data_IF_752209289929
#
_entry.id   IF_752209289929
#
_cell.length_a   1.000
_cell.length_b   1.000
_cell.length_c   1.000
_cell.angle_alpha   90.00
_cell.angle_beta   90.00
_cell.angle_gamma   90.00
#
_symmetry.space_group_name_H-M   'P 1'
#
loop_
_entity.id
_entity.type
_entity.pdbx_description
1 polymer ?
#
# COMPACT_ATOMS: atom_id res chain seq x y z
N UNK A 1 -3.22 23.58 -36.60
CA UNK A 1 -4.17 24.45 -35.49
C UNK A 1 -2.91 24.00 -34.31
N UNK A 2 -3.68 25.15 -33.05
CA UNK A 2 -3.52 24.64 -32.05
C UNK A 2 -4.29 23.61 -31.17
N UNK A 3 -3.85 23.00 -30.29
CA UNK A 3 -4.79 21.81 -29.80
C UNK A 3 -5.51 22.82 -28.79
N UNK A 4 -6.57 22.62 -28.49
CA UNK A 4 -7.64 22.96 -27.60
C UNK A 4 -7.95 22.11 -26.35
N UNK A 5 -7.34 22.33 -25.36
CA UNK A 5 -8.07 21.94 -23.92
C UNK A 5 -8.75 22.78 -22.93
N UNK A 6 -9.44 22.00 -22.29
CA UNK A 6 -10.86 22.80 -21.48
C UNK A 6 -10.28 22.36 -19.95
N UNK A 7 -10.36 23.47 -18.95
CA UNK A 7 -10.01 23.19 -17.96
C UNK A 7 -11.27 23.10 -17.37
N UNK A 8 -11.46 21.59 -17.02
CA UNK A 8 -13.12 21.29 -16.11
C UNK A 8 -13.32 22.03 -14.75
N UNK A 9 -14.50 22.18 -14.59
CA UNK A 9 -14.80 22.57 -13.12
C UNK A 9 -14.12 21.97 -11.84
N UNK A 10 -13.72 21.21 -11.83
CA UNK A 10 -12.74 19.91 -11.05
C UNK A 10 -11.48 21.42 -10.43
N UNK A 11 -11.33 22.19 -11.41
CA UNK A 11 -10.07 23.24 -11.31
C UNK A 11 -8.43 22.48 -11.74
N UNK A 12 -8.62 21.19 -12.40
CA UNK A 12 -7.38 20.47 -12.64
C UNK A 12 -7.56 19.37 -13.69
N UNK A 13 -6.88 20.00 -15.15
CA UNK A 13 -6.44 18.65 -16.06
C UNK A 13 -4.94 18.23 -16.30
N UNK A 14 -5.30 17.34 -16.00
CA UNK A 14 -4.07 16.36 -16.77
C UNK A 14 -4.14 16.00 -18.37
N UNK A 15 -3.15 16.46 -18.91
CA UNK A 15 -2.76 16.53 -20.10
C UNK A 15 -1.66 15.90 -20.92
N UNK A 16 -1.96 14.93 -22.24
CA UNK A 16 -0.81 15.00 -23.00
C UNK A 16 -1.05 14.67 -25.01
N UNK A 17 -0.56 15.20 -25.78
CA UNK A 17 -0.95 15.20 -27.00
C UNK A 17 0.44 13.85 -28.04
N UNK A 18 0.27 13.55 -28.26
CA UNK A 18 0.98 12.31 -29.13
C UNK A 18 0.88 13.19 -30.59
N UNK A 19 0.07 13.68 -30.68
CA UNK A 19 0.06 14.29 -32.32
C UNK A 19 1.31 15.35 -32.82
N UNK A 20 1.73 16.20 -31.23
CA UNK A 20 2.85 17.14 -31.51
C UNK A 20 4.05 16.56 -31.05
N UNK A 21 4.18 14.91 -30.80
CA UNK A 21 5.61 14.02 -30.93
C UNK A 21 6.34 14.41 -32.51
N UNK A 22 7.54 15.14 -32.10
CA UNK A 22 8.58 15.04 -33.26
C UNK A 22 8.40 16.84 -33.99
N UNK A 23 7.78 17.14 -33.31
CA UNK A 23 7.07 18.93 -33.64
C UNK A 23 8.73 19.43 -32.83
N UNK A 24 9.18 20.23 -33.44
CA UNK A 24 10.49 21.48 -32.61
C UNK A 24 10.07 22.01 -31.60
N UNK A 25 8.29 22.67 -31.83
CA UNK A 25 7.23 22.88 -30.97
C UNK A 25 5.87 23.27 -31.16
N UNK A 26 5.48 22.69 -30.04
CA UNK A 26 3.68 23.04 -30.32
C UNK A 26 3.19 24.44 -29.08
N UNK A 27 2.34 24.57 -29.84
CA UNK A 27 1.39 25.88 -29.04
C UNK A 27 0.38 25.21 -28.75
N UNK A 28 -0.15 24.80 -27.28
CA UNK A 28 -1.40 24.38 -26.26
C UNK A 28 -1.91 25.55 -26.13
N UNK A 29 -3.29 25.57 -26.06
CA UNK A 29 -4.34 26.22 -25.69
C UNK A 29 -5.43 25.95 -24.67
N UNK A 30 -5.49 26.56 -23.27
CA UNK A 30 -6.51 25.80 -22.23
C UNK A 30 -7.11 26.71 -22.12
N UNK A 31 -8.39 26.63 -22.49
CA UNK A 31 -10.18 27.61 -22.74
C UNK A 31 -10.19 27.13 -21.26
N UNK A 32 -11.76 27.74 -19.98
CA UNK A 32 -12.00 27.98 -19.17
C UNK A 32 -10.71 28.32 -17.98
N UNK A 33 -9.28 28.72 -18.54
CA UNK A 33 -8.22 29.77 -17.77
C UNK A 33 -8.67 30.81 -16.74
N UNK A 34 -8.25 30.96 -16.01
CA UNK A 34 -8.09 32.92 -14.99
C UNK A 34 -6.80 32.91 -15.10
N UNK A 35 -6.29 33.94 -14.32
CA UNK A 35 -5.35 34.64 -14.13
C UNK A 35 -4.41 34.08 -12.75
N UNK A 36 -4.83 32.89 -12.73
CA UNK A 36 -4.26 32.14 -11.24
C UNK A 36 -4.41 30.61 -11.94
N UNK A 37 -4.50 30.68 -12.71
CA UNK A 37 -4.05 28.75 -13.68
C UNK A 37 -2.51 29.35 -13.77
N UNK A 38 -2.38 27.53 -13.10
CA UNK A 38 -0.95 27.47 -13.42
C UNK A 38 -0.63 25.95 -14.33
N UNK A 39 0.69 25.84 -14.95
CA UNK A 39 0.67 24.70 -15.86
C UNK A 39 1.79 24.67 -15.59
N UNK A 40 2.03 23.10 -15.27
CA UNK A 40 3.55 22.41 -15.03
C UNK A 40 3.68 21.79 -15.99
N UNK A 41 4.90 21.31 -16.44
CA UNK A 41 5.47 20.15 -17.40
C UNK A 41 6.06 18.90 -16.11
N UNK A 42 5.01 17.84 -16.00
CA UNK A 42 5.65 16.91 -15.00
C UNK A 42 6.07 15.22 -15.59
N UNK A 43 6.35 15.92 -17.00
CA UNK A 43 7.12 14.42 -17.89
C UNK A 43 7.92 14.30 -16.77
N UNK A 44 8.73 14.77 -15.88
CA UNK A 44 9.08 13.84 -15.06
C UNK A 44 9.19 14.66 -13.40
N UNK A 45 8.66 13.34 -13.01
CA UNK A 45 7.52 13.76 -11.86
C UNK A 45 8.36 13.62 -10.17
N UNK A 46 9.23 13.90 -10.66
CA UNK A 46 10.48 14.29 -9.53
C UNK A 46 10.66 15.69 -9.44
N UNK A 47 10.50 16.12 -10.69
CA UNK A 47 11.00 17.28 -11.02
C UNK A 47 10.35 18.67 -12.07
N UNK A 48 9.00 19.00 -11.34
CA UNK A 48 7.97 19.70 -11.71
C UNK A 48 8.44 21.06 -12.66
N UNK A 49 8.34 21.13 -13.83
CA UNK A 49 8.45 22.79 -13.79
C UNK A 49 7.11 23.45 -14.19
N UNK A 50 7.06 24.89 -13.93
CA UNK A 50 6.21 25.56 -13.75
C UNK A 50 7.00 26.34 -15.31
N UNK A 51 5.57 26.46 -16.51
CA UNK A 51 5.56 26.60 -17.47
C UNK A 51 5.01 28.34 -17.46
N UNK A 52 5.47 29.51 -18.12
CA UNK A 52 5.15 30.27 -18.02
C UNK A 52 4.32 30.75 -19.25
N UNK A 53 2.63 30.38 -19.38
CA UNK A 53 1.49 31.11 -20.83
C UNK A 53 1.46 32.48 -20.42
N UNK A 54 0.90 32.65 -21.66
CA UNK A 54 0.35 34.18 -21.75
C UNK A 54 -1.57 34.07 -21.36
N UNK A 55 -2.02 34.63 -20.37
CA UNK A 55 -3.54 34.11 -20.21
C UNK A 55 -4.01 35.50 -21.39
N UNK A 56 -5.23 35.48 -22.10
CA UNK A 56 -5.88 36.36 -22.18
C UNK A 56 -7.22 36.08 -22.05
N UNK A 57 -7.87 37.23 -21.42
CA UNK A 57 -9.61 36.57 -21.77
C UNK A 57 -10.08 35.27 -20.58
N UNK A 58 -10.29 34.29 -21.60
CA UNK A 58 -10.75 32.74 -20.82
C UNK A 58 -9.40 31.66 -20.89
N UNK A 59 -8.51 32.27 -21.63
CA UNK A 59 -7.53 31.44 -22.35
C UNK A 59 -6.14 31.58 -21.65
N UNK A 60 -5.56 30.23 -21.72
CA UNK A 60 -4.27 30.37 -21.18
C UNK A 60 -3.43 29.67 -22.60
N UNK A 61 -2.34 30.72 -22.95
CA UNK A 61 -1.59 29.81 -24.09
C UNK A 61 0.00 29.73 -23.40
N UNK A 62 0.64 28.46 -24.50
CA UNK A 62 1.64 28.94 -23.79
C UNK A 62 2.63 27.37 -25.09
N UNK A 63 4.01 27.66 -24.99
CA UNK A 63 4.19 27.24 -26.32
C UNK A 63 5.59 26.16 -25.71
N UNK A 64 6.03 24.85 -25.84
CA UNK A 64 7.41 24.01 -25.58
C UNK A 64 7.62 23.58 -26.67
N UNK A 65 8.52 22.42 -26.17
CA UNK A 65 9.23 21.70 -27.38
C UNK A 65 8.73 20.38 -27.17
N UNK A 66 8.02 20.23 -28.13
CA UNK A 66 7.54 18.62 -28.93
C UNK A 66 8.22 17.61 -29.24
N UNK A 67 9.88 17.42 -28.79
CA UNK A 67 10.32 16.45 -29.03
C UNK A 67 10.20 15.41 -28.67
N UNK A 68 9.92 14.96 -28.17
CA UNK A 68 8.83 13.83 -27.01
C UNK A 68 7.71 14.23 -26.89
N UNK A 69 7.43 13.08 -26.55
CA UNK A 69 5.93 13.05 -25.34
C UNK A 69 6.45 13.61 -24.39
N UNK A 70 5.45 14.92 -23.54
CA UNK A 70 5.27 15.57 -22.85
C UNK A 70 4.54 14.90 -21.91
N UNK A 71 4.06 15.10 -20.53
CA UNK A 71 2.99 15.33 -19.82
C UNK A 71 2.64 16.67 -19.00
N UNK A 72 1.60 17.12 -19.27
CA UNK A 72 0.96 18.13 -18.60
C UNK A 72 0.26 18.40 -17.64
N UNK A 73 -0.16 19.16 -16.15
CA UNK A 73 -0.91 19.37 -15.47
C UNK A 73 -1.37 20.89 -15.59
N UNK A 74 -2.51 21.29 -15.90
CA UNK A 74 -2.96 22.67 -15.58
C UNK A 74 -3.71 22.84 -14.63
N UNK A 75 -3.94 23.89 -13.60
CA UNK A 75 -4.45 23.85 -12.10
C UNK A 75 -4.88 25.05 -11.87
N UNK A 76 -5.44 25.12 -11.35
CA UNK A 76 -6.21 26.77 -10.38
C UNK A 76 -4.99 26.08 -8.85
N UNK A 77 -4.75 26.97 -8.50
CA UNK A 77 -3.48 26.57 -7.16
C UNK A 77 -5.03 26.78 -5.64
N UNK A 78 -5.88 27.01 -5.86
CA UNK A 78 -6.97 26.67 -5.25
C UNK A 78 -8.04 25.47 -4.86
N UNK A 79 -8.23 24.85 -5.92
CA UNK A 79 -8.58 23.52 -6.16
C UNK A 79 -7.24 22.69 -6.24
N UNK A 80 -6.05 23.24 -5.75
CA UNK A 80 -4.66 21.72 -5.59
C UNK A 80 -5.49 21.23 -4.75
N UNK A 81 -5.17 19.71 -4.54
CA UNK A 81 -5.28 18.49 -3.56
C UNK A 81 -4.14 18.93 -2.85
N UNK A 82 -4.98 19.19 -1.83
CA UNK A 82 -4.00 19.45 -0.07
C UNK A 82 -3.25 17.54 0.51
N UNK A 83 -2.43 17.41 0.93
CA UNK A 83 -2.20 15.97 1.27
C UNK A 83 -2.69 16.16 2.83
N UNK A 84 -3.68 14.94 2.81
CA UNK A 84 -4.06 14.81 4.25
C UNK A 84 -3.42 14.11 4.99
N UNK A 85 -2.73 14.49 5.71
CA UNK A 85 -2.23 14.17 7.14
C UNK A 85 -2.81 13.11 7.37
N UNK A 86 -2.02 11.46 7.80
CA UNK A 86 -2.81 10.41 8.28
C UNK A 86 -2.75 10.24 9.58
N UNK A 87 -1.73 11.51 10.34
CA UNK A 87 -1.45 11.11 11.89
C UNK A 87 -0.45 11.09 12.37
N UNK A 88 0.09 11.31 13.80
CA UNK A 88 1.39 10.69 14.30
C UNK A 88 1.69 9.64 14.10
N UNK A 89 3.01 9.04 14.03
CA UNK A 89 3.24 7.70 14.38
C UNK A 89 4.43 7.94 15.44
N UNK A 90 3.90 6.81 16.65
CA UNK A 90 4.62 6.68 17.74
C UNK A 90 5.87 5.90 16.94
N UNK A 91 7.01 6.23 18.20
CA UNK A 91 8.37 5.60 17.89
C UNK A 91 8.26 4.33 18.52
N UNK A 92 8.61 3.45 17.27
CA UNK A 92 8.75 1.95 17.25
C UNK A 92 9.78 1.12 16.53
N UNK A 93 10.23 0.78 16.91
CA UNK A 93 11.66 -0.07 16.42
C UNK A 93 11.27 -1.58 16.94
N UNK A 94 11.06 -2.61 15.86
CA UNK A 94 10.45 -3.76 15.31
C UNK A 94 11.97 -4.25 15.03
N UNK A 95 12.69 -3.76 14.42
CA UNK A 95 13.89 -4.06 13.98
C UNK A 95 14.79 -4.16 15.69
N UNK A 96 14.79 -4.14 16.92
CA UNK A 96 15.58 -4.05 17.72
C UNK A 96 14.58 -4.92 18.71
N UNK A 97 13.99 -5.87 18.16
CA UNK A 97 13.12 -7.07 18.83
C UNK A 97 13.96 -8.14 18.91
N UNK A 98 13.82 -8.71 20.68
CA UNK A 98 14.45 -10.31 20.67
C UNK A 98 13.44 -11.12 19.70
N UNK A 99 14.95 -12.57 19.38
CA UNK A 99 14.35 -13.35 18.89
C UNK A 99 13.04 -13.84 19.12
N UNK A 100 12.30 -14.34 18.09
CA UNK A 100 10.94 -14.79 18.66
C UNK A 100 10.61 -16.30 17.95
N UNK A 101 10.07 -17.58 18.76
CA UNK A 101 9.29 -18.16 17.88
C UNK A 101 8.04 -18.35 16.95
N UNK A 102 7.23 -17.86 18.06
CA UNK A 102 6.07 -17.59 17.53
C UNK A 102 5.73 -15.76 17.43
N UNK A 103 5.39 -15.76 16.26
CA UNK A 103 5.29 -14.28 15.71
C UNK A 103 3.57 -14.47 15.45
N UNK A 104 2.83 -13.19 16.49
CA UNK A 104 1.35 -12.96 15.94
C UNK A 104 1.17 -11.50 15.42
N UNK A 105 0.84 -11.56 14.25
CA UNK A 105 0.19 -10.09 13.30
C UNK A 105 -0.89 -9.65 13.65
N UNK A 106 -1.34 -8.57 14.56
CA UNK A 106 -2.98 -8.69 14.62
C UNK A 106 -3.57 -6.88 14.14
N UNK A 107 -4.92 -6.86 14.22
CA UNK A 107 -5.35 -5.58 13.50
C UNK A 107 -5.42 -5.15 15.55
N UNK A 108 -4.78 -3.65 15.15
CA UNK A 108 -5.38 -2.97 16.91
C UNK A 108 -6.45 -3.16 17.68
N UNK A 109 -7.50 -3.25 16.99
CA UNK A 109 -8.95 -4.04 17.81
C UNK A 109 -8.98 -5.00 18.37
N UNK A 110 -8.37 -6.34 17.76
CA UNK A 110 -7.89 -7.36 18.41
C UNK A 110 -6.13 -7.95 19.59
N UNK A 111 -5.99 -6.75 19.58
CA UNK A 111 -4.74 -6.67 20.06
C UNK A 111 -4.69 -7.52 21.84
N UNK A 112 -5.54 -7.45 22.47
CA UNK A 112 -5.94 -7.78 23.90
C UNK A 112 -5.70 -9.25 23.80
N UNK A 113 -6.56 -9.66 23.03
CA UNK A 113 -7.13 -11.22 22.49
C UNK A 113 -5.60 -12.02 22.23
N UNK A 114 -5.42 -11.36 21.03
CA UNK A 114 -3.64 -11.95 20.81
C UNK A 114 -2.77 -11.55 21.79
N UNK A 115 -2.64 -10.67 22.76
CA UNK A 115 -2.19 -11.45 24.14
C UNK A 115 -2.30 -11.96 24.67
N UNK A 116 -3.86 -12.21 25.10
CA UNK A 116 -4.19 -13.71 25.37
C UNK A 116 -3.64 -15.07 25.32
N UNK A 117 -3.49 -14.75 23.85
CA UNK A 117 -2.73 -16.03 23.21
C UNK A 117 -1.52 -16.08 23.32
N UNK A 118 -0.65 -14.91 23.14
CA UNK A 118 0.40 -14.97 23.44
C UNK A 118 0.92 -15.62 24.57
N UNK A 119 0.09 -14.93 25.94
CA UNK A 119 0.77 -15.17 27.44
C UNK A 119 0.34 -17.12 27.23
N UNK A 120 -0.72 -17.65 26.82
CA UNK A 120 -1.21 -18.93 26.44
C UNK A 120 -0.37 -19.50 25.85
N UNK A 121 0.78 -19.51 25.02
CA UNK A 121 1.73 -20.25 24.14
C UNK A 121 2.60 -19.97 24.89
N UNK A 122 3.25 -18.60 25.77
CA UNK A 122 4.30 -18.72 26.65
C UNK A 122 4.32 -19.67 27.98
N UNK A 123 3.24 -19.21 28.47
CA UNK A 123 2.99 -20.44 29.69
C UNK A 123 2.81 -22.19 29.45
N UNK A 124 2.24 -22.73 28.07
CA UNK A 124 1.78 -23.72 28.17
C UNK A 124 2.70 -24.92 27.26
N UNK A 125 3.94 -23.69 26.33
CA UNK A 125 4.78 -24.49 25.01
C UNK A 125 5.80 -23.77 25.36
N UNK A 126 6.05 -23.37 26.33
CA UNK A 126 7.22 -22.26 26.68
C UNK A 126 8.14 -21.41 25.16
N UNK A 127 7.00 -20.92 24.67
CA UNK A 127 7.44 -20.48 23.45
C UNK A 127 7.74 -18.68 23.89
N UNK A 128 8.48 -18.12 23.08
CA UNK A 128 9.22 -16.90 23.00
C UNK A 128 8.31 -16.26 22.09
N UNK A 129 6.68 -15.46 22.57
CA UNK A 129 6.27 -14.72 21.47
C UNK A 129 6.11 -13.53 21.34
N UNK A 130 5.77 -13.29 20.35
CA UNK A 130 5.98 -11.41 20.09
C UNK A 130 4.13 -10.94 19.52
N UNK A 131 3.96 -10.08 19.98
CA UNK A 131 2.75 -9.59 19.21
C UNK A 131 2.72 -8.12 18.79
N UNK A 132 2.71 -8.42 17.53
CA UNK A 132 2.41 -6.65 16.51
C UNK A 132 1.77 -6.64 16.09
N UNK A 133 1.52 -5.23 15.95
CA UNK A 133 0.06 -4.78 14.69
C UNK A 133 0.61 -5.20 13.82
N UNK A 134 -0.73 -4.79 12.85
CA UNK A 134 -0.92 -4.26 11.05
C UNK A 134 -0.11 -3.08 11.13
N UNK A 135 -0.51 -1.97 11.87
CA UNK A 135 -0.08 -0.34 11.34
C UNK A 135 1.49 -0.85 11.94
N UNK A 136 1.98 -1.50 13.12
CA UNK A 136 3.31 -1.13 13.26
C UNK A 136 4.44 -1.53 12.22
N UNK A 137 3.81 -2.66 11.79
CA UNK A 137 4.36 -3.60 10.74
C UNK A 137 4.58 -2.45 9.68
N UNK A 138 3.17 -2.42 9.28
CA UNK A 138 3.31 -1.45 8.10
C UNK A 138 4.26 -0.05 7.63
N UNK A 139 4.18 0.71 8.81
CA UNK A 139 5.20 1.84 8.92
C UNK A 139 6.32 1.33 9.29
N UNK A 140 6.65 0.15 9.95
CA UNK A 140 8.33 0.12 9.41
C UNK A 140 8.46 -0.31 8.24
N UNK A 141 8.40 -1.20 7.62
CA UNK A 141 8.04 -2.10 6.10
C UNK A 141 7.76 -1.71 4.80
N UNK A 142 6.32 -0.83 5.06
CA UNK A 142 5.63 -0.51 3.77
C UNK A 142 5.42 1.15 3.98
N UNK A 143 6.58 1.71 4.56
CA UNK A 143 5.87 3.25 4.95
C UNK A 143 4.44 3.46 5.11
N UNK A 144 3.72 2.73 5.93
CA UNK A 144 2.53 2.91 6.23
C UNK A 144 1.42 2.42 5.36
N UNK A 145 2.12 1.91 4.09
CA UNK A 145 1.06 1.37 3.70
C UNK A 145 0.46 -0.01 3.14
N UNK A 146 -0.88 -0.54 3.52
CA UNK A 146 -1.28 -1.42 3.66
C UNK A 146 -0.86 -3.10 2.90
N UNK A 147 -0.06 -3.29 2.75
CA UNK A 147 0.83 -4.31 2.07
C UNK A 147 1.09 -5.19 2.03
N UNK A 148 0.70 -6.65 1.96
CA UNK A 148 0.91 -7.91 2.91
C UNK A 148 2.66 -7.92 2.27
N UNK A 149 3.65 -7.98 1.53
CA UNK A 149 4.87 -7.43 1.33
C UNK A 149 5.63 -7.20 2.70
N UNK A 150 5.06 -6.26 3.32
CA UNK A 150 5.36 -5.84 4.70
C UNK A 150 5.27 -6.72 5.68
N UNK A 151 4.81 -7.86 5.60
CA UNK A 151 4.55 -8.47 6.91
C UNK A 151 5.27 -10.14 7.19
N UNK A 152 5.85 -10.12 5.29
CA UNK A 152 6.75 -11.18 4.69
C UNK A 152 8.09 -10.10 4.78
N UNK A 153 8.01 -9.14 4.85
CA UNK A 153 9.48 -8.66 4.98
C UNK A 153 9.86 -8.62 6.75
N UNK A 154 8.88 -8.44 7.31
CA UNK A 154 8.82 -8.50 9.02
C UNK A 154 9.55 -10.23 9.65
N UNK A 155 7.96 -11.10 8.56
CA UNK A 155 9.05 -12.54 8.58
C UNK A 155 10.33 -13.14 8.61
N UNK A 156 10.95 -11.97 7.30
CA UNK A 156 11.94 -12.87 6.96
C UNK A 156 13.29 -11.74 7.87
N UNK A 157 12.94 -10.59 7.89
CA UNK A 157 13.81 -10.17 9.03
C UNK A 157 14.01 -10.89 10.30
N UNK A 158 13.01 -11.78 10.95
CA UNK A 158 13.63 -12.56 12.03
C UNK A 158 14.20 -13.80 11.81
N UNK A 159 13.80 -13.96 10.05
CA UNK A 159 14.41 -15.51 9.88
C UNK A 159 16.37 -14.75 9.56
N UNK A 160 16.17 -13.80 9.53
CA UNK A 160 18.09 -13.30 8.73
C UNK A 160 18.86 -13.03 10.20
N UNK A 161 18.07 -12.37 10.71
CA UNK A 161 18.46 -12.11 12.37
C UNK A 161 19.12 -13.43 13.07
N UNK A 162 17.92 -14.42 12.90
CA UNK A 162 18.26 -15.72 13.53
C UNK A 162 20.07 -16.06 13.34
N UNK A 163 19.85 -16.17 11.67
CA UNK A 163 21.72 -16.44 11.20
C UNK A 163 21.35 -18.26 11.02
N UNK A 164 22.61 -18.48 11.29
CA UNK A 164 22.98 -19.61 11.45
C UNK A 164 22.28 -20.65 12.48
N UNK A 165 22.10 -19.97 13.73
CA UNK A 165 21.49 -20.41 14.79
C UNK A 165 19.95 -21.08 15.04
N UNK A 166 19.42 -22.00 14.55
CA UNK A 166 17.74 -22.85 13.99
C UNK A 166 17.34 -22.67 15.37
N UNK A 167 17.90 -22.45 16.89
CA UNK A 167 16.99 -21.77 17.82
C UNK A 167 16.75 -20.54 17.68
N UNK A 168 16.84 -19.82 17.14
CA UNK A 168 16.39 -18.30 17.14
C UNK A 168 15.52 -18.01 16.33
N UNK A 169 15.29 -19.12 15.36
CA UNK A 169 14.29 -18.74 14.00
C UNK A 169 13.01 -18.91 14.31
N UNK A 170 12.07 -18.25 13.59
CA UNK A 170 10.89 -18.32 14.03
C UNK A 170 10.00 -19.26 13.88
N UNK A 171 9.09 -19.91 14.22
CA UNK A 171 8.95 -21.41 13.94
C UNK A 171 7.30 -21.09 13.68
N UNK A 172 6.53 -20.23 13.99
CA UNK A 172 4.85 -20.21 13.76
C UNK A 172 4.72 -18.34 13.40
N UNK A 173 4.15 -18.48 12.47
CA UNK A 173 3.41 -16.78 11.94
C UNK A 173 1.66 -17.26 12.21
N UNK A 174 1.43 -16.42 13.10
CA UNK A 174 -0.04 -16.42 13.38
C UNK A 174 -0.48 -14.67 12.65
N UNK A 175 -1.62 -15.15 12.02
CA UNK A 175 -2.16 -13.55 10.99
C UNK A 175 -3.47 -13.79 11.91
N UNK A 176 -3.89 -12.27 13.04
CA UNK A 176 -4.48 -12.45 13.72
C UNK A 176 -5.88 -11.73 13.73
N UNK A 177 -7.02 -11.94 12.59
CA UNK A 177 -7.69 -10.89 12.03
C UNK A 177 -8.46 -11.53 10.69
N UNK A 178 -9.54 -10.49 10.82
CA UNK A 178 -10.38 -11.09 9.47
C UNK A 178 -9.82 -10.80 7.82
N UNK A 179 -9.68 -11.34 6.90
CA UNK A 179 -8.77 -10.76 5.76
C UNK A 179 -10.30 -10.67 4.62
N UNK A 180 -9.86 -9.57 3.72
CA UNK A 180 -10.71 -9.72 2.88
C UNK A 180 -10.21 -9.79 1.21
N UNK A 181 -11.32 -9.71 0.43
CA UNK A 181 -10.47 -10.00 -0.92
C UNK A 181 -10.27 -8.84 -1.75
N UNK A 182 -10.33 -7.57 -0.76
CA UNK A 182 -10.64 -6.44 -1.06
C UNK A 182 -9.40 -5.79 0.07
N UNK A 183 -8.10 -5.81 -0.11
CA UNK A 183 -7.53 -5.38 1.05
C UNK A 183 -6.90 -3.75 0.63
N UNK A 184 -7.35 -3.55 -0.64
CA UNK A 184 -7.17 -1.69 -0.60
C UNK A 184 -8.44 -1.39 -0.01
N UNK A 185 -9.17 -1.59 0.46
CA UNK A 185 -10.33 -1.01 0.86
C UNK A 185 -10.98 0.25 0.10
N UNK A 186 -11.54 -0.23 -1.20
CA UNK A 186 -12.37 0.25 -2.35
C UNK A 186 -13.92 -0.11 -2.02
N UNK A 187 -14.13 -1.02 -1.86
CA UNK A 187 -15.87 -0.98 -1.17
C UNK A 187 -16.29 -0.99 0.36
N UNK A 188 -17.16 0.15 0.11
CA UNK A 188 -18.01 0.45 1.33
C UNK A 188 -18.14 -1.03 2.63
N UNK A 189 -18.10 -1.10 3.66
CA UNK A 189 -18.34 -2.29 4.72
C UNK A 189 -17.43 -3.30 4.70
N UNK A 190 -16.22 -2.97 4.31
CA UNK A 190 -15.12 -3.84 4.03
C UNK A 190 -14.74 -4.55 5.71
N UNK A 191 -14.35 -5.87 5.53
CA UNK A 191 -14.20 -6.54 7.08
C UNK A 191 -12.55 -7.05 6.99
N UNK A 192 -11.94 -6.17 6.52
CA UNK A 192 -10.08 -5.85 6.08
C UNK A 192 -9.73 -5.62 7.59
N UNK A 193 -9.11 -6.44 8.52
CA UNK A 193 -8.15 -6.58 9.61
C UNK A 193 -6.63 -6.59 9.13
N UNK A 194 -7.03 -7.87 9.05
CA UNK A 194 -5.00 -8.16 8.37
C UNK A 194 -5.27 -8.69 6.67
N UNK A 195 -4.20 -7.97 5.68
CA UNK A 195 -4.41 -8.50 4.36
C UNK A 195 -3.58 -9.64 3.72
N UNK A 196 -4.71 -10.28 2.82
CA UNK A 196 -4.38 -11.79 2.56
C UNK A 196 -3.64 -11.27 1.13
N UNK A 197 -2.54 -12.00 0.25
CA UNK A 197 -2.29 -12.22 -0.71
C UNK A 197 -3.35 -12.80 -1.58
N UNK A 198 -3.17 -12.61 -2.54
CA UNK A 198 -4.14 -13.06 -3.95
C UNK A 198 -3.21 -13.12 -4.82
N UNK A 199 -3.43 -13.86 -5.84
CA UNK A 199 -2.58 -14.35 -6.90
C UNK A 199 -3.10 -13.30 -8.35
N UNK A 200 -1.39 -13.54 -9.32
CA UNK A 200 -1.75 -12.01 -10.32
C UNK A 200 -3.41 -12.34 -11.40
N UNK A 201 -3.79 -13.39 -11.17
CA UNK A 201 -4.85 -13.98 -12.11
C UNK A 201 -6.15 -13.06 -11.19
N UNK A 202 -6.75 -12.22 -11.92
CA UNK A 202 -7.70 -10.91 -11.63
C UNK A 202 -9.14 -11.40 -12.33
N UNK A 203 -9.09 -12.26 -13.55
CA UNK A 203 -10.43 -11.86 -14.42
C UNK A 203 -10.84 -13.40 -14.65
N UNK A 204 -10.43 -14.22 -13.83
CA UNK A 204 -11.29 -15.63 -14.25
C UNK A 204 -11.47 -15.83 -12.44
N UNK A 205 -12.96 -16.05 -12.04
CA UNK A 205 -12.92 -16.68 -10.48
C UNK A 205 -12.62 -17.86 -10.73
N UNK A 206 -12.30 -19.16 -11.45
CA UNK A 206 -12.37 -20.20 -10.92
C UNK A 206 -10.71 -20.50 -10.95
N UNK A 207 -9.59 -19.49 -11.42
CA UNK A 207 -8.64 -19.30 -11.27
C UNK A 207 -7.90 -18.28 -10.03
N UNK A 208 -9.01 -17.39 -9.29
CA UNK A 208 -8.52 -16.70 -8.38
C UNK A 208 -8.32 -16.90 -7.11
N UNK A 209 -7.13 -17.19 -6.53
CA UNK A 209 -7.12 -17.58 -5.08
C UNK A 209 -6.60 -16.76 -3.99
N UNK A 210 -6.99 -16.64 -2.65
CA UNK A 210 -6.59 -15.72 -1.89
C UNK A 210 -5.65 -16.71 -1.17
N UNK A 211 -4.41 -16.57 -0.76
CA UNK A 211 -3.50 -17.84 0.07
C UNK A 211 -2.44 -16.81 0.70
N UNK A 212 -2.08 -17.58 1.80
CA UNK A 212 -1.27 -17.06 3.13
C UNK A 212 0.08 -17.70 2.60
N UNK A 213 0.00 -18.82 1.76
CA UNK A 213 1.07 -19.36 1.52
C UNK A 213 2.80 -18.22 1.09
N UNK A 214 2.11 -17.30 0.49
CA UNK A 214 3.08 -16.21 0.33
C UNK A 214 3.83 -15.66 1.29
N UNK A 215 3.18 -15.56 2.42
CA UNK A 215 4.38 -14.96 3.23
C UNK A 215 4.81 -16.12 4.05
N UNK A 216 4.73 -17.21 4.47
CA UNK A 216 5.16 -18.47 4.34
C UNK A 216 6.84 -19.48 3.75
N UNK A 217 6.15 -18.38 2.52
CA UNK A 217 7.46 -19.38 1.73
C UNK A 217 8.95 -19.24 1.78
N UNK A 218 9.59 -18.62 3.05
CA UNK A 218 10.52 -18.70 3.37
C UNK A 218 10.97 -19.80 4.43
N UNK A 219 10.31 -19.89 5.62
CA UNK A 219 9.74 -21.28 6.26
C UNK A 219 10.12 -22.53 5.59
N UNK A 220 9.24 -22.76 4.07
CA UNK A 220 9.23 -23.75 3.49
C UNK A 220 9.89 -24.35 3.16
N UNK A 221 11.53 -23.34 2.31
CA UNK A 221 12.44 -23.66 1.52
C UNK A 221 13.50 -24.69 2.43
N UNK A 222 13.85 -25.01 3.81
CA UNK A 222 14.97 -25.29 4.38
C UNK A 222 14.50 -27.03 5.22
N UNK A 223 12.96 -27.03 4.98
CA UNK A 223 12.74 -28.62 5.50
C UNK A 223 11.94 -29.27 4.57
N UNK A 224 12.96 -30.00 3.29
CA UNK A 224 12.15 -31.40 3.47
C UNK A 224 11.72 -32.04 4.47
N UNK A 225 10.04 -32.50 4.08
CA UNK A 225 9.64 -33.19 5.16
C UNK A 225 9.07 -32.66 6.56
N UNK A 226 8.31 -31.74 6.58
CA UNK A 226 6.93 -31.54 7.31
C UNK A 226 6.04 -31.05 7.04
N UNK A 227 4.33 -32.07 7.01
CA UNK A 227 3.55 -31.03 6.60
C UNK A 227 3.11 -29.86 7.77
N UNK A 228 3.34 -28.49 6.93
CA UNK A 228 2.81 -27.37 7.45
C UNK A 228 0.90 -27.57 7.69
N UNK A 229 0.52 -27.97 8.93
CA UNK A 229 -0.92 -27.49 9.29
C UNK A 229 -0.83 -26.13 10.10
N UNK A 230 -0.94 -25.04 8.65
CA UNK A 230 -1.77 -24.08 9.31
C UNK A 230 -3.20 -24.01 9.58
N UNK A 231 -3.60 -24.54 10.60
CA UNK A 231 -4.81 -24.13 10.81
C UNK A 231 -5.70 -22.64 10.80
N UNK A 232 -6.05 -22.55 10.02
CA UNK A 232 -6.58 -21.06 10.47
C UNK A 232 -8.32 -21.22 11.33
N UNK A 233 -8.38 -20.85 12.49
CA UNK A 233 -9.55 -20.73 12.96
C UNK A 233 -9.82 -19.06 12.56
N UNK A 234 -10.63 -19.24 11.30
CA UNK A 234 -11.61 -18.38 11.45
C UNK A 234 -12.88 -18.44 12.44
N UNK A 235 -12.44 -18.17 13.58
CA UNK A 235 -14.00 -17.93 14.56
C UNK A 235 -14.91 -17.29 14.32
N UNK A 236 -15.87 -17.47 13.36
CA UNK A 236 -16.97 -16.95 12.93
C UNK A 236 -17.91 -16.62 14.63
N UNK A 237 -18.10 -15.74 14.72
CA UNK A 237 -18.36 -15.21 15.99
C UNK A 237 -20.26 -14.64 15.73
N UNK A 238 -20.82 -15.54 15.71
CA UNK A 238 -22.11 -15.88 14.65
C UNK A 238 -22.82 -16.99 15.55
N UNK A 239 -23.13 -16.57 16.98
CA UNK A 239 -24.26 -17.51 17.61
C UNK A 239 -23.80 -18.16 18.38
N UNK A 240 -23.69 -18.12 19.42
CA UNK A 240 -24.13 -18.63 20.94
C UNK A 240 -24.30 -17.90 21.87
N UNK A 241 -25.23 -17.54 22.22
CA UNK A 241 -25.60 -16.34 23.35
C UNK A 241 -27.10 -16.42 23.41
N UNK A 242 -27.10 -17.83 23.32
CA UNK A 242 -28.98 -18.21 23.93
C UNK A 242 -29.02 -19.59 24.36
N UNK A 243 -29.29 -19.42 26.26
CA UNK A 243 -28.96 -20.61 26.97
C UNK A 243 -28.09 -21.84 27.35
#
# INVERSE_FOLDING_TARGET
MPEEYFLPGTGQLLFRDWNSVSNSAGEFVIGNANSTTRIWDVTNPLEPANLQGVFSGNELRFVNDCVRLREYVAFNPTAALLPVSSGRVVNQNLHNSSPADYLIVTDPSLLAQAMRLADFHRQKNSLRTVVVTTDQVFNEFSSGSSDPAAIRDFVKMYYDKAGPNPGDKPKYLLLFGDASFDYKNRISNNTHLVPAYQNNISLDPLSTYTSDDFLDFWMTMKTSTQVSSLICWTLGLAGFLQK
#
